data_IF_366070482756
#
_entry.id   IF_366070482756
#
_cell.length_a   1.000
_cell.length_b   1.000
_cell.length_c   1.000
_cell.angle_alpha   90.00
_cell.angle_beta   90.00
_cell.angle_gamma   90.00
#
_symmetry.space_group_name_H-M   'P 1'
#
loop_
_entity.id
_entity.type
_entity.pdbx_description
1 polymer ?
#
# COMPACT_ATOMS: atom_id res chain seq x y z
N UNK A 1 20.35 -7.11 -11.62
CA UNK A 1 19.38 -8.69 -10.37
C UNK A 1 20.04 -8.61 -9.29
N UNK A 2 20.89 -9.01 -8.78
CA UNK A 2 21.21 -9.25 -8.04
C UNK A 2 20.66 -7.58 -6.42
N UNK A 3 21.10 -6.60 -6.73
CA UNK A 3 20.68 -5.36 -5.90
C UNK A 3 18.73 -5.74 -5.35
N UNK A 4 18.22 -5.95 -6.92
CA UNK A 4 16.88 -6.40 -6.30
C UNK A 4 16.36 -7.07 -5.91
N UNK A 5 16.93 -8.45 -5.64
CA UNK A 5 16.75 -9.61 -4.95
C UNK A 5 16.86 -9.19 -3.18
N UNK A 6 17.76 -8.62 -3.06
CA UNK A 6 18.14 -7.99 -1.92
C UNK A 6 17.55 -7.15 -1.35
N UNK A 7 16.89 -6.25 -1.93
CA UNK A 7 16.45 -5.13 -1.32
C UNK A 7 15.25 -5.52 -1.63
N UNK A 8 14.16 -6.30 -2.31
CA UNK A 8 12.85 -6.45 -2.59
C UNK A 8 12.11 -7.70 -2.79
N UNK A 9 13.24 -8.60 -2.61
CA UNK A 9 12.49 -10.09 -2.24
C UNK A 9 12.23 -10.37 -0.73
N UNK A 10 11.45 -10.81 -0.20
CA UNK A 10 11.78 -11.27 0.94
C UNK A 10 11.14 -12.42 1.16
N UNK A 11 11.93 -13.34 1.60
CA UNK A 11 11.03 -14.74 2.09
C UNK A 11 11.35 -14.42 3.53
N UNK A 12 10.26 -15.04 4.14
CA UNK A 12 10.21 -14.81 5.94
C UNK A 12 10.84 -16.01 6.76
N UNK A 13 10.62 -16.27 7.72
CA UNK A 13 11.16 -17.14 8.57
C UNK A 13 9.64 -18.35 8.41
N UNK A 14 10.06 -19.43 8.47
CA UNK A 14 8.94 -20.50 8.56
C UNK A 14 7.59 -20.28 8.62
N UNK A 15 7.34 -19.23 9.32
CA UNK A 15 6.17 -18.68 9.83
C UNK A 15 5.27 -17.46 9.10
N UNK A 16 6.03 -16.71 8.36
CA UNK A 16 5.89 -15.48 8.15
C UNK A 16 5.15 -15.54 6.24
N UNK A 17 4.86 -14.43 5.86
CA UNK A 17 4.02 -13.92 4.62
C UNK A 17 5.19 -13.28 3.91
N UNK A 18 6.10 -13.54 2.51
CA UNK A 18 7.05 -12.51 1.73
C UNK A 18 6.31 -12.08 1.05
N UNK A 19 7.33 -11.22 0.36
CA UNK A 19 7.19 -10.47 -0.60
C UNK A 19 8.05 -10.73 -1.71
N UNK A 20 7.36 -10.99 -2.91
CA UNK A 20 8.01 -11.51 -3.93
C UNK A 20 8.33 -12.62 -3.76
N UNK A 21 8.11 -13.05 -3.19
CA UNK A 21 8.74 -14.82 -2.35
C UNK A 21 8.48 -15.76 -3.51
N UNK A 22 7.94 -16.11 -4.38
CA UNK A 22 7.67 -16.38 -5.36
C UNK A 22 8.85 -16.29 -6.85
N UNK A 23 9.68 -15.30 -6.59
CA UNK A 23 9.76 -14.80 -7.65
C UNK A 23 10.73 -15.69 -8.03
N UNK A 24 12.06 -16.11 -7.27
CA UNK A 24 13.28 -17.02 -7.65
C UNK A 24 12.72 -18.48 -8.10
N UNK A 25 11.79 -19.15 -7.27
CA UNK A 25 11.14 -20.17 -8.08
C UNK A 25 10.65 -20.10 -9.09
N UNK A 26 10.00 -19.38 -9.57
CA UNK A 26 8.99 -18.96 -11.17
C UNK A 26 10.07 -18.60 -11.71
N UNK A 27 11.14 -18.25 -11.52
CA UNK A 27 12.12 -18.27 -12.80
C UNK A 27 12.95 -19.50 -12.84
N UNK A 28 12.91 -20.30 -12.11
CA UNK A 28 13.83 -21.74 -12.02
C UNK A 28 12.97 -23.23 -12.90
N UNK A 29 11.70 -22.16 -12.70
CA UNK A 29 10.88 -22.96 -13.25
C UNK A 29 10.03 -22.46 -14.76
N UNK A 30 10.52 -21.65 -15.04
CA UNK A 30 10.09 -20.99 -16.09
C UNK A 30 11.47 -19.94 -16.68
N UNK A 31 12.81 -20.80 -16.79
CA UNK A 31 13.85 -19.64 -16.95
C UNK A 31 13.91 -19.30 -18.85
N UNK A 32 13.15 -19.88 -19.62
CA UNK A 32 13.00 -19.38 -21.06
C UNK A 32 11.89 -18.45 -21.13
N UNK A 33 10.90 -17.93 -20.11
CA UNK A 33 9.82 -16.88 -20.38
C UNK A 33 10.58 -15.53 -20.51
N UNK A 34 10.63 -15.02 -21.34
CA UNK A 34 11.41 -14.01 -22.28
C UNK A 34 11.00 -12.59 -21.26
N UNK A 35 9.20 -12.82 -21.55
CA UNK A 35 8.19 -11.64 -20.70
C UNK A 35 8.55 -11.41 -19.77
N UNK A 36 8.61 -12.52 -18.61
CA UNK A 36 9.14 -12.64 -16.71
C UNK A 36 10.55 -11.87 -16.93
N UNK A 37 11.46 -12.21 -17.59
CA UNK A 37 12.88 -12.04 -17.73
C UNK A 37 12.77 -10.52 -18.02
N UNK A 38 12.42 -10.08 -18.45
CA UNK A 38 12.67 -8.82 -19.29
C UNK A 38 11.77 -7.53 -18.39
N UNK A 39 10.76 -7.92 -18.07
CA UNK A 39 10.23 -7.37 -16.97
C UNK A 39 11.00 -6.88 -15.83
N UNK A 40 11.54 -8.32 -15.09
CA UNK A 40 12.79 -8.36 -14.04
C UNK A 40 13.84 -7.81 -14.47
N UNK A 41 14.28 -7.48 -15.60
CA UNK A 41 15.53 -7.04 -15.90
C UNK A 41 15.22 -5.48 -15.86
N UNK A 42 13.75 -5.02 -16.40
CA UNK A 42 13.35 -3.40 -16.26
C UNK A 42 13.23 -2.95 -14.78
N UNK A 43 12.77 -3.47 -14.09
CA UNK A 43 12.63 -3.38 -12.49
C UNK A 43 14.13 -3.31 -11.88
N UNK A 44 14.95 -4.31 -12.12
CA UNK A 44 16.18 -4.37 -11.11
C UNK A 44 16.70 -3.28 -11.81
N UNK A 45 17.03 -2.99 -13.24
CA UNK A 45 17.67 -1.75 -13.05
C UNK A 45 17.35 -0.34 -12.78
N UNK A 46 15.97 0.01 -13.01
CA UNK A 46 15.52 0.79 -12.67
C UNK A 46 15.78 0.93 -11.13
N UNK A 47 15.63 0.00 -10.29
CA UNK A 47 16.01 -0.05 -8.85
C UNK A 47 17.61 0.28 -8.55
N UNK A 48 18.40 0.14 -9.40
CA UNK A 48 20.00 0.51 -9.66
C UNK A 48 20.04 1.29 -9.76
N UNK A 49 19.62 2.15 -11.28
CA UNK A 49 19.38 3.15 -11.52
C UNK A 49 19.63 4.26 -10.27
N UNK A 50 17.98 4.27 -9.78
CA UNK A 50 17.55 4.91 -8.83
C UNK A 50 18.87 5.26 -7.35
N UNK A 51 19.57 4.10 -7.02
CA UNK A 51 20.61 4.71 -6.13
C UNK A 51 21.87 4.77 -6.51
N UNK A 52 22.36 3.90 -7.78
CA UNK A 52 23.45 4.95 -8.00
C UNK A 52 23.64 6.02 -8.87
N UNK A 53 22.56 6.82 -9.40
CA UNK A 53 22.38 8.32 -9.46
C UNK A 53 22.85 8.40 -10.96
N UNK A 54 23.00 7.42 -11.42
CA UNK A 54 24.12 7.65 -13.09
C UNK A 54 22.97 7.75 -14.15
N UNK A 55 23.16 8.96 -14.58
CA UNK A 55 22.62 9.18 -16.10
C UNK A 55 22.34 7.67 -16.81
N UNK A 56 23.95 6.93 -17.36
CA UNK A 56 23.92 6.13 -17.94
C UNK A 56 22.51 4.99 -17.78
N UNK A 57 22.73 4.68 -16.35
CA UNK A 57 21.90 3.92 -15.75
C UNK A 57 20.34 4.03 -16.06
N UNK A 58 19.58 5.45 -15.61
CA UNK A 58 18.85 5.35 -16.25
C UNK A 58 18.16 5.00 -17.41
N UNK A 59 18.99 5.70 -18.32
CA UNK A 59 19.16 5.44 -19.98
C UNK A 59 18.92 3.72 -20.38
N UNK A 60 19.62 3.19 -19.64
CA UNK A 60 19.51 1.67 -19.90
C UNK A 60 18.57 1.12 -19.27
N UNK A 61 17.89 1.86 -18.21
CA UNK A 61 16.45 1.22 -17.19
C UNK A 61 15.63 1.17 -18.51
N UNK A 62 15.21 2.33 -18.98
CA UNK A 62 13.99 2.81 -20.09
C UNK A 62 14.40 2.13 -21.42
N UNK A 63 15.70 1.82 -21.45
CA UNK A 63 15.72 0.72 -22.75
C UNK A 63 15.50 -0.54 -22.65
N UNK A 64 15.59 -1.48 -21.12
CA UNK A 64 15.24 -2.25 -20.79
C UNK A 64 13.67 -2.37 -20.36
N UNK A 65 13.30 -1.03 -20.26
CA UNK A 65 11.72 -1.08 -19.75
C UNK A 65 11.11 -1.18 -21.47
N UNK A 66 11.49 -0.60 -22.35
CA UNK A 66 10.90 -0.48 -23.75
C UNK A 66 10.78 -2.07 -24.01
N UNK A 67 11.96 -2.81 -23.81
CA UNK A 67 12.32 -3.72 -24.45
C UNK A 67 11.27 -5.07 -23.58
N UNK A 68 10.58 -4.67 -22.17
CA UNK A 68 9.85 -5.77 -21.54
C UNK A 68 8.57 -5.18 -22.12
N UNK A 69 8.12 -4.47 -22.11
CA UNK A 69 6.80 -4.02 -22.84
C UNK A 69 6.51 -4.29 -24.08
N UNK A 70 7.64 -4.51 -25.13
CA UNK A 70 7.14 -5.39 -26.19
C UNK A 70 6.99 -6.48 -26.16
N UNK A 71 7.96 -7.38 -25.35
CA UNK A 71 7.57 -8.72 -25.15
C UNK A 71 6.71 -8.81 -24.27
N UNK A 72 6.09 -7.88 -23.36
CA UNK A 72 4.69 -8.36 -22.65
C UNK A 72 3.61 -8.29 -23.63
N UNK A 73 3.57 -7.07 -24.78
CA UNK A 73 2.82 -7.47 -25.86
C UNK A 73 2.68 -8.30 -26.51
N UNK A 74 4.10 -9.09 -26.66
CA UNK A 74 3.69 -10.28 -27.43
C UNK A 74 3.14 -11.94 -26.66
N UNK A 75 3.40 -11.67 -25.59
CA UNK A 75 2.89 -12.80 -24.78
C UNK A 75 1.42 -12.84 -24.25
N UNK A 76 1.02 -11.02 -24.43
CA UNK A 76 -0.47 -10.76 -24.52
C UNK A 76 -0.97 -11.54 -25.77
N UNK A 77 -0.24 -11.14 -27.04
CA UNK A 77 -1.35 -11.86 -28.31
C UNK A 77 -1.02 -13.27 -28.14
N UNK A 78 -0.16 -13.51 -27.48
CA UNK A 78 -0.23 -15.33 -27.77
C UNK A 78 -0.95 -16.10 -26.67
N UNK A 79 -1.55 -15.49 -25.96
CA UNK A 79 -1.80 -16.07 -24.57
C UNK A 79 -3.08 -16.28 -24.62
N UNK A 80 -3.51 -17.92 -24.30
CA UNK A 80 -4.72 -18.64 -24.77
C UNK A 80 -5.55 -18.88 -23.14
N UNK A 81 -5.25 -17.83 -21.97
CA UNK A 81 -5.97 -17.15 -20.95
C UNK A 81 -5.74 -18.59 -19.55
N UNK A 82 -5.16 -19.85 -19.95
CA UNK A 82 -5.35 -21.41 -19.20
C UNK A 82 -4.11 -21.12 -18.23
N UNK A 83 -3.57 -20.13 -18.47
CA UNK A 83 -1.86 -20.74 -17.57
C UNK A 83 -0.86 -19.39 -17.76
N UNK A 84 -0.94 -18.57 -16.89
CA UNK A 84 0.22 -17.72 -17.63
C UNK A 84 0.72 -16.66 -15.79
N UNK A 85 0.74 -17.58 -14.91
CA UNK A 85 1.75 -16.95 -13.69
C UNK A 85 3.06 -16.06 -13.85
N UNK A 86 3.88 -16.06 -15.38
CA UNK A 86 4.53 -15.43 -15.87
C UNK A 86 4.28 -14.36 -16.32
N UNK A 87 3.59 -13.93 -16.97
CA UNK A 87 2.57 -13.27 -17.45
C UNK A 87 2.05 -12.08 -16.52
N UNK A 88 1.38 -12.89 -15.27
CA UNK A 88 0.62 -11.84 -14.12
C UNK A 88 2.16 -11.23 -13.33
N UNK A 89 3.24 -12.60 -13.53
CA UNK A 89 4.21 -11.57 -12.44
C UNK A 89 4.90 -10.54 -13.37
N UNK A 90 4.57 -10.56 -14.58
CA UNK A 90 5.81 -9.63 -15.62
C UNK A 90 4.43 -8.25 -15.27
N UNK A 91 3.40 -8.37 -15.39
CA UNK A 91 2.63 -6.95 -15.24
C UNK A 91 3.39 -6.56 -13.57
N UNK A 92 2.90 -7.26 -13.02
CA UNK A 92 3.22 -6.70 -11.07
C UNK A 92 4.55 -6.38 -11.88
N UNK A 93 5.50 -6.46 -11.76
CA UNK A 93 6.95 -6.41 -11.89
C UNK A 93 7.54 -4.94 -12.68
N UNK A 94 6.71 -4.92 -13.89
CA UNK A 94 6.31 -3.38 -14.68
C UNK A 94 5.43 -2.72 -13.59
N UNK A 95 4.54 -2.64 -13.21
CA UNK A 95 3.93 -2.02 -12.51
C UNK A 95 4.60 -1.41 -11.24
N UNK A 96 5.35 -2.13 -10.41
CA UNK A 96 6.21 -2.02 -9.37
C UNK A 96 7.48 -1.01 -10.09
N UNK A 97 8.05 -1.24 -11.18
CA UNK A 97 8.76 -0.09 -12.19
C UNK A 97 8.59 1.25 -12.03
N UNK A 98 6.83 1.22 -12.60
CA UNK A 98 6.55 2.50 -12.18
C UNK A 98 6.64 3.40 -10.88
N UNK A 99 6.26 2.66 -10.12
CA UNK A 99 6.01 3.09 -8.65
C UNK A 99 7.70 3.58 -8.51
N UNK A 100 8.94 2.66 -8.72
CA UNK A 100 10.36 3.28 -8.37
C UNK A 100 10.80 4.36 -8.99
N UNK A 101 9.94 4.41 -10.78
CA UNK A 101 10.67 5.59 -11.95
C UNK A 101 10.10 7.20 -11.32
N UNK A 102 8.37 7.15 -10.66
CA UNK A 102 7.72 7.61 -9.65
C UNK A 102 7.07 8.43 -10.96
N UNK A 103 6.66 7.11 -12.11
CA UNK A 103 5.78 7.56 -12.89
C UNK A 103 4.00 6.93 -12.53
N UNK A 104 3.59 7.62 -11.28
CA UNK A 104 2.45 6.47 -11.17
C UNK A 104 1.07 6.93 -11.91
N UNK A 105 1.18 7.52 -13.02
CA UNK A 105 -0.14 7.65 -14.02
C UNK A 105 -0.33 6.30 -15.00
N UNK A 106 1.21 6.03 -14.89
CA UNK A 106 1.49 4.58 -16.01
C UNK A 106 1.05 3.45 -14.78
N UNK A 107 1.08 3.25 -13.75
CA UNK A 107 0.47 2.15 -12.70
C UNK A 107 -0.65 1.90 -13.49
N UNK A 108 -2.24 2.81 -13.79
CA UNK A 108 -3.18 2.42 -13.93
C UNK A 108 -3.50 1.41 -15.23
N UNK A 109 -2.90 1.55 -16.47
CA UNK A 109 -3.20 0.52 -17.05
C UNK A 109 -2.72 -1.23 -17.03
N UNK A 110 -1.70 -0.60 -16.35
CA UNK A 110 -0.89 -2.10 -15.77
C UNK A 110 -1.86 -2.95 -14.49
N UNK A 111 -2.33 -1.69 -13.44
CA UNK A 111 -3.83 -2.18 -12.82
C UNK A 111 -4.67 -2.83 -13.63
N UNK A 112 -4.95 -2.36 -14.48
CA UNK A 112 -6.62 -2.74 -15.28
C UNK A 112 -5.97 -3.77 -15.89
N UNK A 113 -4.78 -4.29 -16.90
CA UNK A 113 -4.13 -4.90 -17.36
C UNK A 113 -4.28 -6.06 -16.67
N UNK A 114 -3.96 -6.15 -14.86
CA UNK A 114 -3.51 -7.42 -14.32
C UNK A 114 -4.88 -7.76 -14.02
N UNK A 115 -5.86 -7.17 -13.49
CA UNK A 115 -7.32 -7.14 -13.35
C UNK A 115 -7.97 -8.33 -14.06
N UNK A 116 -7.83 -7.85 -15.64
CA UNK A 116 -8.71 -8.05 -16.50
C UNK A 116 -7.46 -9.33 -17.15
N UNK A 117 -6.76 -9.72 -17.01
CA UNK A 117 -5.88 -11.02 -16.79
C UNK A 117 -6.45 -12.04 -15.42
N UNK A 118 -6.65 -11.57 -14.63
CA UNK A 118 -7.38 -12.17 -13.34
C UNK A 118 -8.83 -12.68 -13.35
N UNK A 119 -9.50 -12.03 -14.51
CA UNK A 119 -10.77 -11.77 -14.47
C UNK A 119 -10.97 -13.37 -15.59
N UNK A 120 -9.85 -13.17 -16.76
CA UNK A 120 -9.91 -13.93 -17.40
C UNK A 120 -9.38 -15.72 -17.77
N UNK A 121 -8.54 -15.51 -16.37
CA UNK A 121 -8.17 -16.61 -15.68
C UNK A 121 -9.26 -18.01 -14.85
N UNK A 122 -10.41 -16.98 -14.80
CA UNK A 122 -11.20 -17.38 -13.88
C UNK A 122 -11.09 -18.06 -12.93
N UNK A 123 -12.20 -18.21 -11.59
CA UNK A 123 -11.82 -18.58 -10.16
C UNK A 123 -11.06 -20.06 -10.23
N UNK A 124 -9.94 -20.11 -10.77
CA UNK A 124 -8.86 -20.96 -11.19
C UNK A 124 -7.93 -21.50 -9.83
N UNK A 125 -8.26 -22.47 -9.00
CA UNK A 125 -7.31 -22.97 -7.72
C UNK A 125 -5.87 -22.63 -8.26
N UNK A 126 -5.23 -22.00 -7.60
CA UNK A 126 -3.62 -21.82 -7.69
C UNK A 126 -2.87 -23.78 -7.92
N UNK A 127 -2.14 -23.30 -8.66
CA UNK A 127 -1.59 -24.90 -9.19
C UNK A 127 -0.29 -25.78 -8.80
N UNK A 128 0.46 -24.44 -8.08
CA UNK A 128 1.70 -24.04 -7.35
C UNK A 128 1.60 -23.35 -6.18
N UNK A 129 2.74 -23.56 -5.38
CA UNK A 129 3.02 -22.40 -4.22
C UNK A 129 3.07 -21.13 -4.67
N UNK A 130 4.35 -21.24 -5.71
CA UNK A 130 4.79 -19.48 -6.14
C UNK A 130 3.32 -18.80 -6.85
N UNK A 131 2.70 -19.49 -7.90
CA UNK A 131 1.76 -19.10 -8.16
C UNK A 131 0.70 -18.49 -6.95
N UNK A 132 0.21 -19.16 -6.18
CA UNK A 132 -0.54 -18.65 -4.62
C UNK A 132 0.29 -17.51 -4.46
N UNK A 133 1.61 -17.63 -4.01
CA UNK A 133 2.14 -16.36 -3.69
C UNK A 133 2.24 -15.02 -4.29
N UNK A 134 2.00 -15.12 -5.46
CA UNK A 134 1.91 -14.48 -6.65
C UNK A 134 0.45 -13.71 -6.51
N UNK A 135 -0.69 -14.38 -6.66
CA UNK A 135 -1.92 -14.13 -6.52
C UNK A 135 -2.53 -13.53 -5.11
N UNK A 136 -1.58 -14.10 -3.89
CA UNK A 136 -1.73 -13.40 -2.90
C UNK A 136 -1.11 -11.78 -2.97
N UNK A 137 0.25 -12.10 -3.73
CA UNK A 137 0.67 -10.39 -3.44
C UNK A 137 0.23 -9.45 -4.27
N UNK A 138 -0.54 -9.90 -5.80
CA UNK A 138 -1.42 -9.43 -6.52
C UNK A 138 -2.71 -8.81 -6.02
N UNK A 139 -3.26 -9.47 -5.20
CA UNK A 139 -4.68 -9.52 -4.06
C UNK A 139 -4.51 -8.70 -2.73
N UNK A 140 -3.48 -8.67 -2.11
CA UNK A 140 -3.29 -7.78 -1.32
C UNK A 140 -2.83 -6.37 -1.94
N UNK A 141 -2.41 -6.33 -2.70
CA UNK A 141 -2.31 -4.57 -3.74
C UNK A 141 -3.24 -4.15 -4.16
N UNK A 142 -4.40 -5.16 -4.53
CA UNK A 142 -5.61 -4.38 -5.25
C UNK A 142 -5.99 -3.94 -4.15
N UNK A 143 -6.19 -4.73 -2.80
CA UNK A 143 -7.50 -4.93 -1.82
C UNK A 143 -6.30 -3.32 -1.16
N UNK A 144 -5.25 -3.13 -0.95
CA UNK A 144 -4.73 -1.87 -0.39
C UNK A 144 -5.12 -0.75 -1.36
N UNK A 145 -5.33 -0.68 -2.81
CA UNK A 145 -5.34 0.35 -3.89
C UNK A 145 -6.84 0.49 -3.81
N UNK A 146 -7.70 -0.21 -3.65
CA UNK A 146 -9.49 -0.36 -3.60
C UNK A 146 -10.10 0.31 -2.33
N UNK A 147 -9.09 0.96 -1.50
CA UNK A 147 -9.40 1.75 -0.03
C UNK A 147 -9.12 2.99 -0.65
N UNK A 148 -8.35 3.68 -1.84
CA UNK A 148 -7.68 4.90 -2.28
C UNK A 148 -9.75 5.62 -2.90
N UNK A 149 -10.74 4.57 -2.65
CA UNK A 149 -12.04 5.29 -3.33
C UNK A 149 -12.31 5.72 -4.83
N UNK A 150 -11.34 5.06 -5.73
CA UNK A 150 -11.11 5.03 -6.98
C UNK A 150 -11.80 4.32 -7.51
N UNK A 151 -12.44 4.08 -9.34
CA UNK A 151 -12.86 2.69 -9.14
C UNK A 151 -11.97 2.22 -9.49
N UNK A 152 -11.93 0.79 -8.22
CA UNK A 152 -11.75 -0.12 -8.12
C UNK A 152 -11.70 -1.45 -9.62
N UNK A 153 -10.55 -1.54 -10.26
CA UNK A 153 -10.32 -2.20 -11.07
C UNK A 153 -10.55 -3.66 -10.32
N UNK A 154 -10.82 -3.63 -8.57
CA UNK A 154 -10.75 -5.44 -8.09
C UNK A 154 -12.04 -5.57 -8.48
N UNK A 155 -13.46 -4.76 -8.58
CA UNK A 155 -14.90 -5.31 -8.20
C UNK A 155 -14.78 -6.50 -9.29
N UNK A 156 -15.69 -7.22 -8.27
CA UNK A 156 -15.48 -8.87 -8.70
C UNK A 156 -14.35 -9.71 -8.43
N UNK A 157 -13.33 -9.22 -7.87
CA UNK A 157 -12.07 -10.07 -7.51
C UNK A 157 -12.95 -11.16 -6.28
N UNK A 158 -13.37 -10.75 -5.09
CA UNK A 158 -13.90 -10.88 -4.36
C UNK A 158 -14.06 -12.43 -4.54
N UNK A 159 -14.75 -12.98 -5.32
CA UNK A 159 -15.66 -13.92 -6.03
C UNK A 159 -14.62 -14.85 -6.65
N UNK A 160 -12.99 -14.58 -6.36
CA UNK A 160 -12.04 -15.11 -7.80
C UNK A 160 -11.55 -16.15 -6.01
N UNK A 161 -11.83 -15.97 -5.30
CA UNK A 161 -11.54 -17.13 -4.08
C UNK A 161 -9.93 -17.15 -3.68
N UNK A 162 -9.19 -16.08 -3.93
CA UNK A 162 -7.45 -16.13 -4.60
C UNK A 162 -7.23 -16.12 -2.93
N UNK A 163 -8.35 -16.03 -2.15
CA UNK A 163 -7.92 -15.80 -0.33
C UNK A 163 -8.00 -17.63 -0.02
N UNK A 164 -8.35 -18.52 -0.55
CA UNK A 164 -7.86 -20.12 -0.12
C UNK A 164 -6.61 -20.68 -0.08
N UNK A 165 -5.48 -19.61 -0.22
CA UNK A 165 -3.93 -20.38 -0.13
C UNK A 165 -4.02 -20.56 1.85
N UNK A 166 -3.21 -20.89 2.17
CA UNK A 166 -2.93 -21.23 3.73
C UNK A 166 -2.84 -19.89 4.31
N UNK A 167 -4.15 -19.38 4.61
CA UNK A 167 -4.30 -18.53 5.37
C UNK A 167 -4.76 -18.72 6.82
N UNK A 168 -3.69 -18.29 7.96
CA UNK A 168 -3.89 -18.04 9.07
C UNK A 168 -5.42 -16.95 9.65
N UNK A 169 -6.43 -17.93 10.21
CA UNK A 169 -7.55 -17.76 11.08
C UNK A 169 -7.87 -16.09 11.21
N UNK A 170 -6.63 -15.45 11.37
CA UNK A 170 -6.52 -13.87 12.51
C UNK A 170 -6.17 -12.96 10.57
N UNK A 171 -5.61 -13.80 9.59
CA UNK A 171 -5.20 -13.04 8.59
C UNK A 171 -6.98 -13.03 7.99
N UNK A 172 -7.69 -13.65 7.90
CA UNK A 172 -8.87 -13.49 7.12
C UNK A 172 -10.05 -12.68 7.60
N UNK A 173 -10.06 -12.24 8.88
CA UNK A 173 -11.13 -11.55 9.67
C UNK A 173 -10.58 -10.26 9.02
N UNK A 174 -9.10 -9.67 9.14
CA UNK A 174 -8.50 -8.74 8.83
C UNK A 174 -9.34 -8.18 7.27
N UNK A 175 -8.75 -9.18 6.32
CA UNK A 175 -9.34 -9.02 4.97
C UNK A 175 -10.86 -8.81 4.66
N UNK A 176 -11.33 -9.37 5.25
CA UNK A 176 -12.54 -9.04 5.35
C UNK A 176 -13.20 -7.38 5.40
N UNK A 177 -12.32 -6.92 7.11
CA UNK A 177 -12.89 -5.70 7.24
C UNK A 177 -12.28 -5.10 6.26
N UNK A 178 -11.38 -5.44 5.90
CA UNK A 178 -10.69 -4.41 4.86
C UNK A 178 -11.46 -3.96 3.33
N UNK A 179 -11.97 -4.93 2.88
CA UNK A 179 -12.84 -4.99 1.94
C UNK A 179 -14.37 -4.61 2.21
N UNK A 180 -14.92 -4.31 3.33
CA UNK A 180 -15.32 -3.71 4.20
C UNK A 180 -15.20 -1.93 3.59
N UNK A 181 -14.24 -1.72 4.81
CA UNK A 181 -13.09 -0.15 4.66
C UNK A 181 -13.41 0.01 3.20
N UNK A 182 -13.05 -1.09 1.86
CA UNK A 182 -13.07 -0.30 0.61
C UNK A 182 -14.14 -0.39 -0.03
N UNK A 183 -15.33 -1.09 -0.08
CA UNK A 183 -17.21 -0.76 -0.20
C UNK A 183 -16.91 0.74 -0.17
N UNK A 184 -16.81 0.90 1.30
CA UNK A 184 -17.95 1.92 2.27
C UNK A 184 -16.96 3.74 1.35
N UNK A 185 -15.24 3.25 0.92
CA UNK A 185 -14.97 4.67 0.50
C UNK A 185 -15.14 4.70 -0.78
N UNK A 186 -15.65 3.41 -2.09
CA UNK A 186 -16.52 3.55 -3.03
C UNK A 186 -17.44 3.91 -2.97
N UNK A 187 -18.54 4.13 -2.10
CA UNK A 187 -19.91 4.19 -2.05
C UNK A 187 -19.75 5.82 -1.76
N UNK A 188 -19.00 6.21 -0.44
CA UNK A 188 -18.92 7.57 -0.13
C UNK A 188 -18.89 8.13 -1.52
N UNK A 189 -17.48 8.07 -2.24
CA UNK A 189 -17.25 8.59 -3.57
C UNK A 189 -18.03 8.49 -4.41
N UNK A 190 -18.61 7.53 -5.21
CA UNK A 190 -19.85 7.64 -5.96
C UNK A 190 -21.28 8.50 -5.58
N UNK A 191 -21.27 8.46 -4.05
CA UNK A 191 -22.74 9.28 -3.58
C UNK A 191 -22.32 10.81 -3.91
N UNK A 192 -20.58 11.25 -3.65
CA UNK A 192 -20.29 12.39 -3.47
C UNK A 192 -20.59 13.03 -5.10
N UNK A 193 -20.10 12.38 -5.86
CA UNK A 193 -20.49 12.88 -7.02
C UNK A 193 -21.58 12.78 -7.39
N UNK A 194 -22.62 11.76 -7.68
CA UNK A 194 -24.27 11.73 -7.99
C UNK A 194 -24.86 13.26 -7.29
N UNK A 195 -24.47 13.36 -5.89
CA UNK A 195 -24.69 14.82 -5.12
C UNK A 195 -24.26 15.56 -6.51
N UNK A 196 -22.96 16.12 -6.17
CA UNK A 196 -22.47 17.19 -7.43
C UNK A 196 -23.06 17.24 -8.62
N UNK A 197 -23.47 16.17 -9.31
CA UNK A 197 -23.94 16.17 -10.38
C UNK A 197 -25.38 16.79 -10.32
N UNK A 198 -25.71 16.76 -8.88
CA UNK A 198 -27.35 17.44 -8.81
C UNK A 198 -28.07 15.67 -8.90
N UNK A 199 -28.07 14.75 -9.08
CA UNK A 199 -28.58 13.46 -9.08
C UNK A 199 -28.73 13.14 -8.21
N UNK A 200 -28.62 13.47 -7.03
CA UNK A 200 -28.97 13.05 -5.75
C UNK A 200 -30.64 12.27 -5.74
N UNK A 201 -31.51 11.31 -5.38
CA UNK A 201 -32.79 11.02 -4.99
C UNK A 201 -32.45 10.64 -3.53
N UNK A 202 -33.91 10.38 -3.09
CA UNK A 202 -34.25 9.93 -2.01
C UNK A 202 -33.77 8.68 -1.64
N UNK A 203 -33.53 7.87 -2.93
CA UNK A 203 -32.98 6.04 -2.66
C UNK A 203 -31.23 5.89 -2.44
N UNK A 204 -30.39 7.30 -2.75
CA UNK A 204 -29.38 8.01 -2.57
C UNK A 204 -29.53 8.09 -0.96
N UNK A 205 -29.71 8.68 -0.34
CA UNK A 205 -30.07 8.79 0.94
C UNK A 205 -30.27 7.96 1.64
N UNK A 206 -31.15 7.02 1.48
CA UNK A 206 -31.01 5.92 2.23
C UNK A 206 -30.10 4.93 2.26
N UNK A 207 -29.13 5.42 0.89
CA UNK A 207 -28.00 4.23 1.08
C UNK A 207 -26.97 4.59 1.70
N UNK A 208 -26.55 5.93 1.86
CA UNK A 208 -25.35 7.11 2.43
C UNK A 208 -25.98 6.53 4.01
N UNK A 209 -26.88 6.30 4.40
CA UNK A 209 -27.46 6.72 5.91
C UNK A 209 -27.28 4.95 6.33
N UNK A 210 -27.84 4.04 5.49
CA UNK A 210 -27.04 2.75 5.53
C UNK A 210 -25.59 2.51 5.22
N UNK A 211 -24.96 2.78 4.51
CA UNK A 211 -23.73 2.96 4.13
C UNK A 211 -23.07 3.12 5.27
N UNK A 212 -22.93 4.08 6.35
CA UNK A 212 -22.56 4.40 7.11
C UNK A 212 -23.38 4.38 8.50
N UNK A 213 -24.23 3.61 8.62
CA UNK A 213 -23.86 1.87 10.00
C UNK A 213 -23.41 1.10 9.58
N UNK A 214 -23.29 0.72 8.73
CA UNK A 214 -22.07 -0.51 8.20
C UNK A 214 -20.52 0.01 8.62
N UNK A 215 -20.34 1.41 7.94
CA UNK A 215 -19.14 1.68 8.92
C UNK A 215 -18.76 2.19 9.78
N UNK A 216 -19.75 2.30 10.72
CA UNK A 216 -19.57 2.65 12.31
C UNK A 216 -19.46 1.18 12.87
N UNK A 217 -20.20 0.29 12.80
CA UNK A 217 -20.09 -1.84 12.32
C UNK A 217 -18.32 -1.53 12.56
N UNK A 218 -17.45 -1.32 11.02
CA UNK A 218 -16.70 -1.62 10.63
C UNK A 218 -15.66 -1.42 11.26
N UNK A 219 -15.55 0.28 11.75
CA UNK A 219 -14.74 0.87 12.76
C UNK A 219 -14.81 0.19 13.73
N UNK A 220 -16.03 -0.18 14.57
CA UNK A 220 -15.90 -0.92 15.96
C UNK A 220 -15.05 -2.03 15.73
N UNK A 221 -15.29 -3.09 15.06
CA UNK A 221 -14.68 -4.43 14.50
C UNK A 221 -13.17 -3.68 14.41
N UNK A 222 -12.87 -2.96 13.45
CA UNK A 222 -11.34 -2.28 13.37
C UNK A 222 -10.62 -2.36 14.53
N UNK A 223 -11.60 -1.39 15.82
CA UNK A 223 -11.01 -0.89 16.47
C UNK A 223 -10.68 -1.82 17.83
N UNK A 224 -11.40 -2.72 17.64
CA UNK A 224 -11.67 -4.41 18.87
C UNK A 224 -10.32 -5.16 18.06
N UNK A 225 -9.79 -5.30 16.92
CA UNK A 225 -9.55 -6.35 16.52
C UNK A 225 -7.90 -6.41 17.35
N UNK A 226 -7.24 -5.78 17.51
CA UNK A 226 -6.08 -5.55 18.38
C UNK A 226 -5.98 -6.33 19.75
N UNK A 227 -7.51 -6.12 20.29
CA UNK A 227 -7.34 -6.36 21.68
C UNK A 227 -7.61 -8.24 21.47
N UNK A 228 -8.24 -8.65 20.10
CA UNK A 228 -7.98 -10.23 19.82
C UNK A 228 -7.00 -10.94 19.71
N UNK A 229 -5.70 -10.04 19.12
CA UNK A 229 -4.29 -10.28 19.26
C UNK A 229 -3.67 -11.18 20.52
N UNK A 230 -2.59 -12.39 20.23
CA UNK A 230 -1.98 -12.66 21.49
C UNK A 230 -0.77 -12.09 21.35
N UNK A 231 -0.19 -11.82 22.67
CA UNK A 231 0.27 -10.68 23.27
C UNK A 231 1.73 -10.46 21.65
N UNK A 232 2.36 -11.31 21.75
CA UNK A 232 3.38 -11.46 20.52
C UNK A 232 2.99 -10.99 19.37
N UNK A 233 2.12 -10.52 19.04
CA UNK A 233 1.42 -10.18 17.81
C UNK A 233 1.14 -8.35 17.69
N UNK A 234 1.67 -8.59 18.79
CA UNK A 234 1.48 -6.09 19.17
C UNK A 234 2.61 -5.89 18.75
N UNK A 235 2.26 -4.42 18.38
CA UNK A 235 3.76 -4.00 18.10
C UNK A 235 4.77 -3.81 19.29
N UNK A 236 6.04 -3.76 19.41
CA UNK A 236 6.88 -3.71 20.73
C UNK A 236 6.84 -1.98 20.79
N UNK A 237 6.34 -1.72 21.72
CA UNK A 237 6.75 -0.09 21.60
C UNK A 237 7.47 0.32 23.08
N UNK A 238 9.22 1.27 22.19
CA UNK A 238 10.08 1.66 22.35
C UNK A 238 9.99 2.93 23.10
N UNK A 239 10.30 3.70 23.73
CA UNK A 239 10.37 4.45 24.70
C UNK A 239 11.76 5.75 24.00
N UNK A 240 12.07 6.68 23.28
CA UNK A 240 13.00 7.43 22.19
C UNK A 240 13.69 7.65 23.70
N UNK A 241 15.44 7.22 24.17
CA UNK A 241 16.03 7.69 25.23
C UNK A 241 16.31 9.15 24.66
N UNK A 242 16.01 9.97 25.53
CA UNK A 242 15.90 11.21 25.45
C UNK A 242 17.01 12.47 25.38
N UNK A 243 18.37 11.90 25.02
CA UNK A 243 19.37 12.20 24.73
C UNK A 243 20.25 12.03 23.38
N UNK A 244 19.68 10.92 22.52
CA UNK A 244 20.25 10.68 21.28
C UNK A 244 19.34 11.12 19.92
N UNK A 245 18.15 11.51 19.87
CA UNK A 245 17.16 11.75 19.17
C UNK A 245 17.68 12.90 18.15
N UNK A 246 17.53 12.44 17.07
CA UNK A 246 17.66 13.42 15.98
C UNK A 246 16.46 14.40 16.22
N UNK A 247 16.99 15.88 15.87
CA UNK A 247 15.85 17.77 16.23
C UNK A 247 14.19 16.56 15.35
N UNK A 248 14.94 15.85 14.22
CA UNK A 248 13.46 15.87 13.41
C UNK A 248 12.52 15.30 14.26
N UNK A 249 13.37 14.52 14.86
CA UNK A 249 11.92 12.77 15.80
C UNK A 249 11.50 13.25 16.86
N UNK A 250 12.19 14.99 16.99
CA UNK A 250 11.02 15.34 18.33
C UNK A 250 9.36 14.92 18.67
N UNK A 251 8.42 14.74 17.23
CA UNK A 251 6.93 14.83 17.71
C UNK A 251 6.64 13.51 17.94
N UNK A 252 7.90 12.11 17.30
CA UNK A 252 7.83 11.18 17.41
C UNK A 252 8.44 10.56 19.20
N UNK A 253 7.36 10.55 19.67
CA UNK A 253 7.49 10.08 21.64
C UNK A 253 7.91 8.91 22.08
N UNK A 254 7.74 7.38 20.68
CA UNK A 254 7.88 5.88 21.36
C UNK A 254 7.82 5.50 19.65
N UNK A 255 9.05 4.42 19.46
CA UNK A 255 9.03 3.87 18.22
C UNK A 255 8.26 2.39 18.40
N UNK A 256 7.34 1.86 17.32
CA UNK A 256 7.17 0.51 17.39
C UNK A 256 7.92 -0.02 16.11
N UNK A 257 8.63 -1.27 17.16
CA UNK A 257 9.47 -2.29 16.71
C UNK A 257 8.62 -3.80 16.53
N UNK A 258 9.19 -4.72 15.71
CA UNK A 258 8.40 -6.03 15.08
C UNK A 258 9.93 -6.66 15.02
N UNK A 259 9.32 -8.43 14.79
CA UNK A 259 10.45 -9.20 15.15
C UNK A 259 10.70 -9.14 13.31
N UNK A 260 9.87 -8.55 12.16
CA UNK A 260 9.97 -8.89 10.72
C UNK A 260 9.41 -7.32 10.42
N UNK A 261 9.78 -6.92 9.27
CA UNK A 261 9.42 -6.04 8.52
C UNK A 261 7.59 -6.29 7.77
N UNK A 262 7.49 -7.53 7.60
CA UNK A 262 6.34 -7.92 7.14
C UNK A 262 5.53 -7.54 8.39
N UNK A 263 5.25 -8.15 10.09
CA UNK A 263 4.59 -7.53 10.66
C UNK A 263 4.33 -5.95 10.95
N UNK A 264 5.32 -5.16 10.42
CA UNK A 264 4.91 -3.90 10.48
C UNK A 264 4.31 -3.20 9.44
N UNK A 265 4.69 -3.58 8.36
CA UNK A 265 3.54 -3.43 6.88
C UNK A 265 2.33 -3.97 7.15
N UNK A 266 2.01 -5.24 8.16
CA UNK A 266 0.87 -5.58 8.14
C UNK A 266 0.30 -4.40 9.39
N UNK A 267 0.46 -4.33 10.11
CA UNK A 267 -0.01 -3.09 11.27
C UNK A 267 0.07 -1.70 10.43
N UNK A 268 1.00 -1.40 9.60
CA UNK A 268 0.43 -0.25 8.81
C UNK A 268 -0.91 -0.01 8.13
N UNK A 269 -0.74 -1.11 7.19
CA UNK A 269 -1.82 -1.44 6.59
C UNK A 269 -3.12 -1.11 7.34
N UNK A 270 -2.95 -1.96 8.72
CA UNK A 270 -4.58 -1.44 9.10
C UNK A 270 -4.71 -0.05 9.67
N UNK A 271 -3.91 0.50 10.69
CA UNK A 271 -3.70 1.88 10.72
C UNK A 271 -3.85 3.02 9.44
N UNK A 272 -3.36 2.54 7.88
CA UNK A 272 -4.21 3.33 7.23
C UNK A 272 -5.13 2.91 6.63
N UNK A 273 -5.48 1.85 7.10
CA UNK A 273 -7.10 1.60 6.95
C UNK A 273 -8.07 1.90 7.53
N UNK A 274 -7.62 2.42 8.94
CA UNK A 274 -8.87 2.93 9.98
C UNK A 274 -8.62 4.48 9.48
N UNK A 275 -7.11 5.44 8.83
CA UNK A 275 -7.35 6.55 8.64
C UNK A 275 -8.58 6.69 7.36
N UNK A 276 -8.28 5.89 6.56
CA UNK A 276 -9.10 6.29 5.14
C UNK A 276 -10.57 5.41 5.59
N UNK A 277 -10.93 4.72 6.26
CA UNK A 277 -12.06 4.16 6.74
C UNK A 277 -13.09 5.75 7.52
N UNK A 278 -12.23 6.05 8.44
CA UNK A 278 -12.46 7.46 9.15
C UNK A 278 -12.71 8.79 8.51
N UNK A 279 -11.74 8.92 7.47
CA UNK A 279 -12.22 10.08 6.43
C UNK A 279 -13.36 10.18 5.71
N UNK A 280 -13.52 8.77 5.26
CA UNK A 280 -14.78 8.63 4.55
C UNK A 280 -16.15 8.66 5.35
N UNK A 281 -16.22 8.31 6.53
CA UNK A 281 -17.17 8.57 7.57
C UNK A 281 -17.32 10.25 7.44
N UNK A 282 -16.20 10.79 7.75
CA UNK A 282 -16.45 12.41 8.23
C UNK A 282 -16.86 12.78 6.30
N UNK A 283 -16.44 12.75 5.32
CA UNK A 283 -17.46 13.06 4.09
C UNK A 283 -18.56 12.45 4.18
N UNK A 284 -18.95 11.55 4.54
CA UNK A 284 -20.20 10.74 4.76
C UNK A 284 -21.46 11.53 5.65
N UNK A 285 -20.51 11.98 6.67
CA UNK A 285 -21.42 12.97 7.70
C UNK A 285 -21.79 14.19 7.37
N UNK A 286 -20.46 14.63 6.82
CA UNK A 286 -20.87 15.62 5.81
C UNK A 286 -21.75 16.17 4.55
N UNK A 287 -21.98 15.44 4.14
CA UNK A 287 -22.94 14.98 2.67
C UNK A 287 -24.25 14.70 3.49
N UNK A 288 -24.79 13.86 4.80
CA UNK A 288 -25.91 13.62 5.14
C UNK A 288 -26.31 15.27 5.68
N UNK A 289 -25.63 16.14 5.91
CA UNK A 289 -25.60 17.64 6.90
C UNK A 289 -26.20 18.36 5.45
N UNK A 290 -25.37 18.23 4.81
CA UNK A 290 -25.80 19.49 3.03
C UNK A 290 -27.39 19.08 2.68
N UNK A 291 -27.73 17.64 2.99
CA UNK A 291 -29.38 16.42 2.66
C UNK A 291 -30.17 17.54 3.64
N UNK A 292 -30.19 18.26 4.67
CA UNK A 292 -30.80 18.61 5.94
C UNK A 292 -31.24 17.25 6.54
N UNK A 293 -30.74 16.38 6.57
CA UNK A 293 -31.19 15.21 7.24
C UNK A 293 -30.56 15.38 8.68
N UNK A 294 -31.38 14.64 9.60
CA UNK A 294 -30.91 14.33 10.96
C UNK A 294 -30.00 13.03 10.97
N UNK A 295 -28.79 12.72 11.10
CA UNK A 295 -28.10 11.31 11.57
C UNK A 295 -27.69 11.30 13.14
N UNK A 296 -27.93 10.51 13.84
CA UNK A 296 -27.46 9.98 15.16
C UNK A 296 -25.81 9.70 14.94
N UNK A 297 -24.54 10.45 14.85
CA UNK A 297 -23.46 9.75 14.76
C UNK A 297 -22.93 8.79 15.85
N UNK A 298 -22.65 7.82 15.98
CA UNK A 298 -22.33 7.12 17.13
C UNK A 298 -21.08 7.53 17.84
N UNK A 299 -20.12 8.46 16.96
CA UNK A 299 -19.00 8.71 17.31
C UNK A 299 -18.98 10.06 16.86
N UNK A 300 -18.51 11.28 17.55
CA UNK A 300 -17.99 12.92 17.78
C UNK A 300 -17.30 12.90 17.13
N UNK A 301 -17.58 13.84 15.96
CA UNK A 301 -16.08 14.42 14.75
C UNK A 301 -14.80 14.80 15.96
N UNK A 302 -14.97 14.97 16.93
CA UNK A 302 -13.49 15.14 17.68
C UNK A 302 -12.88 13.50 17.67
N UNK A 303 -13.53 12.91 18.51
CA UNK A 303 -13.17 11.51 18.47
C UNK A 303 -12.77 10.77 17.26
N UNK A 304 -13.41 10.74 15.64
CA UNK A 304 -12.87 11.04 14.84
C UNK A 304 -11.71 11.41 14.51
N UNK A 305 -11.64 12.47 15.00
CA UNK A 305 -10.09 13.22 14.59
C UNK A 305 -9.06 12.58 15.33
N UNK A 306 -9.04 12.46 16.60
CA UNK A 306 -8.51 12.08 17.46
C UNK A 306 -7.90 10.38 16.65
N UNK A 307 -9.08 9.53 16.47
CA UNK A 307 -8.62 8.10 15.80
C UNK A 307 -7.72 7.91 14.81
N UNK A 308 -7.91 9.12 13.96
CA UNK A 308 -6.97 9.04 12.63
C UNK A 308 -5.68 10.04 13.03
N UNK A 309 -5.57 10.66 14.06
CA UNK A 309 -3.91 11.33 14.19
C UNK A 309 -3.11 10.36 15.01
N UNK A 310 -4.25 9.48 16.39
CA UNK A 310 -3.87 7.99 16.86
C UNK A 310 -2.93 6.97 15.75
N UNK A 311 -3.58 7.00 14.68
CA UNK A 311 -3.17 5.96 13.65
C UNK A 311 -2.20 6.85 13.01
N UNK A 312 -1.90 7.76 12.39
CA UNK A 312 -0.99 8.82 11.77
C UNK A 312 0.35 8.38 12.73
N UNK A 313 -0.18 8.57 14.11
CA UNK A 313 0.95 8.55 14.97
C UNK A 313 1.87 7.38 14.68
N UNK A 314 1.02 6.37 15.27
CA UNK A 314 1.53 4.98 14.83
C UNK A 314 2.22 4.29 13.21
N UNK A 315 1.76 5.22 12.66
CA UNK A 315 2.38 5.26 11.71
C UNK A 315 3.94 5.30 11.12
N UNK A 316 3.92 6.79 11.66
CA UNK A 316 5.14 7.58 12.04
C UNK A 316 6.37 6.87 12.62
N UNK A 317 5.97 6.37 14.05
CA UNK A 317 6.29 5.80 15.08
C UNK A 317 6.83 4.26 14.36
N UNK A 318 6.25 3.94 13.48
CA UNK A 318 6.63 2.63 12.99
C UNK A 318 7.84 2.17 11.32
N UNK A 319 8.03 3.70 11.16
CA UNK A 319 8.81 3.83 9.87
C UNK A 319 10.37 3.68 10.01
N UNK A 320 10.99 4.33 10.99
CA UNK A 320 12.13 4.06 11.40
C UNK A 320 12.67 3.06 11.27
N UNK A 321 12.14 2.01 12.33
CA UNK A 321 11.69 0.54 12.50
C UNK A 321 11.63 -0.30 10.64
N UNK A 322 10.72 0.48 9.91
CA UNK A 322 10.83 -0.21 9.02
C UNK A 322 11.67 0.17 7.94
N UNK A 323 12.10 1.06 7.92
CA UNK A 323 13.74 1.30 6.59
C UNK A 323 14.85 1.16 7.12
N UNK A 324 15.01 0.42 8.12
CA UNK A 324 16.40 0.15 8.98
C UNK A 324 17.07 1.07 9.84
N UNK A 325 16.60 2.26 10.03
CA UNK A 325 16.89 2.89 11.29
C UNK A 325 17.31 2.46 12.17
N UNK A 326 16.52 1.84 12.70
CA UNK A 326 16.25 1.37 14.16
C UNK A 326 15.73 -0.61 14.04
N UNK A 327 16.68 -1.22 14.89
CA UNK A 327 16.58 -3.06 14.64
C UNK A 327 15.18 -3.68 16.03
N UNK A 328 14.95 -4.28 15.51
CA UNK A 328 13.86 -4.74 16.90
C UNK A 328 13.59 -4.51 17.68
N UNK A 329 15.01 -4.55 18.59
CA UNK A 329 14.99 -4.26 20.14
C UNK A 329 15.13 -2.64 20.08
N UNK A 330 15.04 -1.50 19.07
CA UNK A 330 14.57 -0.34 18.70
C UNK A 330 16.23 0.36 18.88
N UNK A 331 17.19 -0.15 18.50
CA UNK A 331 18.71 0.37 18.59
C UNK A 331 18.84 1.26 17.29
N UNK A 332 19.78 1.94 16.99
CA UNK A 332 20.12 2.62 16.15
C UNK A 332 20.87 1.82 15.01
N UNK A 333 20.82 1.61 14.07
CA UNK A 333 21.27 0.62 12.86
C UNK A 333 22.16 1.52 11.74
N UNK A 334 22.98 2.42 12.83
CA UNK A 334 24.07 3.59 11.69
C UNK A 334 24.65 2.49 10.96
N UNK A 335 25.04 2.98 10.16
CA UNK A 335 25.80 2.15 8.65
C UNK A 335 25.27 0.86 8.02
N UNK A 336 24.42 0.35 8.82
CA UNK A 336 23.49 -0.99 8.52
C UNK A 336 22.48 -0.58 7.32
N UNK A 337 22.16 -0.68 6.30
CA UNK A 337 21.18 -0.03 5.56
C UNK A 337 20.24 -1.19 5.45
N UNK A 338 18.66 -0.70 5.65
CA UNK A 338 17.90 -1.40 5.68
C UNK A 338 17.61 -1.89 4.11
N UNK A 339 16.28 -2.56 4.32
CA UNK A 339 15.72 -3.54 2.56
C UNK A 339 15.04 -2.14 2.29
N UNK A 340 15.52 -1.79 1.05
CA UNK A 340 14.97 -0.67 0.29
C UNK A 340 12.90 -1.40 0.36
N UNK A 341 12.69 -2.52 0.62
CA UNK A 341 11.24 -2.75 0.83
C UNK A 341 10.26 -2.61 1.66
N UNK A 342 11.20 -1.83 2.86
CA UNK A 342 10.74 -0.96 4.03
C UNK A 342 10.30 0.01 3.18
N UNK A 343 11.37 0.88 2.83
CA UNK A 343 10.77 2.20 2.13
C UNK A 343 9.90 2.20 1.20
N UNK A 344 9.62 1.40 -0.25
CA UNK A 344 8.77 1.37 -0.48
C UNK A 344 7.54 0.75 0.21
N UNK A 345 7.37 -0.09 1.14
CA UNK A 345 5.97 0.33 1.79
C UNK A 345 5.58 1.87 2.93
N UNK A 346 6.32 1.73 3.36
CA UNK A 346 6.23 3.40 3.78
C UNK A 346 5.91 4.49 2.97
N UNK A 347 6.22 4.69 1.56
CA UNK A 347 5.83 5.92 0.71
C UNK A 347 4.29 5.56 0.74
N UNK A 348 3.60 4.82 0.80
CA UNK A 348 2.29 4.77 0.85
C UNK A 348 1.83 4.97 1.85
N UNK A 349 2.13 4.73 2.89
CA UNK A 349 1.42 4.92 4.59
C UNK A 349 2.13 6.71 4.71
N UNK A 350 2.73 7.48 4.29
CA UNK A 350 3.30 8.45 4.49
C UNK A 350 2.69 9.12 3.22
N UNK A 351 1.98 8.38 2.63
CA UNK A 351 1.07 9.48 1.72
C UNK A 351 -0.45 9.78 2.01
N UNK A 352 -0.75 8.47 2.64
CA UNK A 352 -2.35 8.39 3.29
C UNK A 352 -2.11 9.39 4.26
N UNK A 353 -1.18 9.97 5.61
CA UNK A 353 -0.73 10.28 6.61
C UNK A 353 -0.97 11.83 6.00
N UNK A 354 -0.19 12.13 5.19
CA UNK A 354 -0.29 13.47 4.33
C UNK A 354 -1.49 13.85 4.21
N UNK A 355 -2.67 13.14 3.16
CA UNK A 355 -3.85 13.26 3.20
C UNK A 355 -4.81 13.91 4.43
N UNK A 356 -4.33 13.82 5.74
CA UNK A 356 -4.86 14.35 6.68
C UNK A 356 -5.05 15.30 6.51
N UNK A 357 -6.32 16.03 6.72
CA UNK A 357 -6.08 17.40 6.87
C UNK A 357 -5.81 18.17 7.86
N UNK A 358 -6.17 18.14 9.16
CA UNK A 358 -5.76 18.91 10.11
C UNK A 358 -4.25 17.88 11.06
N UNK A 359 -3.30 17.06 9.87
CA UNK A 359 -2.23 17.07 10.39
C UNK A 359 -1.35 17.91 11.04
N UNK A 360 -0.75 17.81 12.92
CA UNK A 360 -0.08 18.95 13.07
C UNK A 360 1.33 19.44 11.72
N UNK A 361 1.54 20.59 12.19
CA UNK A 361 2.90 20.88 11.22
C UNK A 361 3.74 20.10 11.21
N UNK A 362 4.41 20.43 12.43
CA UNK A 362 6.23 19.52 12.76
C UNK A 362 5.63 17.94 12.02
N UNK A 363 4.46 17.36 12.60
CA UNK A 363 4.51 15.75 11.75
C UNK A 363 4.39 16.06 10.32
N UNK A 364 3.79 17.25 9.41
CA UNK A 364 3.76 17.10 8.19
C UNK A 364 4.92 17.38 7.76
N UNK A 365 5.70 18.60 8.31
CA UNK A 365 6.95 18.34 7.71
C UNK A 365 8.01 17.37 7.71
N UNK A 366 8.11 16.84 8.72
CA UNK A 366 8.36 15.09 9.24
C UNK A 366 8.53 14.18 7.85
N UNK A 367 6.96 14.26 7.96
CA UNK A 367 6.47 13.45 6.95
C UNK A 367 7.31 13.57 5.26
N UNK A 368 7.36 14.45 5.29
CA UNK A 368 7.80 15.52 3.59
C UNK A 368 9.11 14.91 3.46
N UNK A 369 9.62 15.87 4.43
CA UNK A 369 11.05 15.36 4.70
C UNK A 369 11.74 13.66 4.76
N UNK A 370 11.03 12.97 5.65
CA UNK A 370 10.30 11.23 4.93
C UNK A 370 10.32 10.82 3.97
N UNK A 371 9.34 11.12 2.89
CA UNK A 371 9.28 11.66 1.43
C UNK A 371 10.30 11.56 0.70
N UNK A 372 11.30 12.33 1.04
CA UNK A 372 12.15 13.07 0.31
C UNK A 372 13.24 11.48 0.76
N UNK A 373 13.47 11.31 1.91
CA UNK A 373 14.19 10.29 2.33
C UNK A 373 14.52 8.88 1.48
N UNK A 374 13.08 8.80 1.29
CA UNK A 374 12.68 7.34 1.20
C UNK A 374 13.02 7.27 -0.54
N UNK A 375 12.74 8.81 -1.38
CA UNK A 375 12.75 9.00 -2.31
C UNK A 375 14.89 8.70 -2.92
N UNK A 376 15.29 9.68 -2.06
CA UNK A 376 16.78 10.03 -2.53
C UNK A 376 17.90 8.78 -2.23
N UNK A 377 17.36 8.29 -0.57
CA UNK A 377 18.35 7.78 -0.25
C UNK A 377 18.18 6.01 -0.85
N UNK A 378 16.47 5.45 -1.00
CA UNK A 378 16.08 4.17 -1.57
C UNK A 378 15.93 4.11 -2.66
N UNK A 379 16.10 5.14 -3.69
CA UNK A 379 15.54 5.22 -4.64
C UNK A 379 14.07 5.34 -5.69
N UNK A 380 13.05 5.19 -4.27
CA UNK A 380 11.65 5.71 -4.87
C UNK A 380 10.82 6.83 -4.88
N UNK A 381 11.00 6.56 -6.46
CA UNK A 381 10.51 7.68 -7.30
C UNK A 381 9.15 8.30 -6.85
N UNK A 382 8.49 7.12 -6.66
CA UNK A 382 6.70 7.33 -5.75
C UNK A 382 6.59 8.36 -4.97
N UNK A 383 7.78 8.41 -3.91
CA UNK A 383 7.88 9.23 -2.67
C UNK A 383 8.29 10.84 -2.97
N UNK A 384 9.08 10.97 -3.96
CA UNK A 384 9.37 11.91 -4.71
C UNK A 384 7.90 12.87 -5.75
N UNK A 385 7.27 11.93 -5.93
CA UNK A 385 6.35 12.49 -7.08
C UNK A 385 5.55 12.81 -5.60
N UNK A 386 5.24 11.79 -4.46
CA UNK A 386 3.93 11.93 -3.81
C UNK A 386 4.38 13.71 -2.46
N UNK A 387 5.42 13.42 -2.72
CA UNK A 387 6.44 14.81 -1.95
C UNK A 387 5.80 15.71 -2.79
N UNK A 388 6.09 16.14 -4.07
CA UNK A 388 5.94 16.78 -5.09
C UNK A 388 4.18 17.60 -5.22
N UNK A 389 3.39 16.51 -4.72
CA UNK A 389 1.78 16.41 -4.61
C UNK A 389 1.52 16.99 -3.35
N UNK A 390 1.90 17.13 -2.21
CA UNK A 390 1.69 17.03 -1.22
C UNK A 390 2.55 18.54 -0.73
N UNK A 391 3.00 19.16 -1.22
CA UNK A 391 3.94 20.69 -1.14
C UNK A 391 3.28 21.63 -1.74
N UNK A 392 2.67 21.22 -3.23
CA UNK A 392 1.94 21.94 -3.98
C UNK A 392 0.43 22.12 -2.81
N UNK A 393 -0.45 21.35 -2.65
CA UNK A 393 -1.61 21.31 -2.40
C UNK A 393 -1.68 21.71 -1.14
N UNK A 394 -0.26 22.05 -0.14
CA UNK A 394 -0.61 22.18 0.91
C UNK A 394 0.17 24.09 0.84
N UNK A 395 0.58 24.56 -0.34
CA UNK A 395 2.11 25.78 -1.01
C UNK A 395 2.73 25.61 0.32
N UNK A 396 3.24 24.96 0.66
CA UNK A 396 4.61 24.91 1.26
C UNK A 396 5.67 25.05 0.73
N UNK A 397 6.43 26.02 1.12
CA UNK A 397 7.72 26.67 0.36
C UNK A 397 8.56 25.48 0.04
N UNK A 398 8.92 24.67 -0.61
CA UNK A 398 9.81 23.89 -0.82
C UNK A 398 11.41 23.94 0.04
N UNK A 399 11.65 23.34 1.08
CA UNK A 399 12.86 23.90 0.81
C UNK A 399 14.01 23.21 -0.22
N UNK A 400 14.50 23.77 -0.42
CA UNK A 400 15.75 23.22 -1.63
C UNK A 400 16.64 22.46 -0.79
#
# INVERSE_FOLDING_TARGET
>A
MGYFFKNFVYTPSPDGLGYLQFLPELLSTQPNNICLRDSLNAVAMTSLANVSSTSILHFKADQLYSIALRSMGAALRSCSGEDDAALLAAVFLIQKREALSGNVNAMKPHETGLVQLLRARAPRKPQSEPEAGLLWTIHARLQLRSMDGGKSCAEGLDALDLTKGPQRPLQSGLNHMYGNVSKFCRDIKRLTKLNADGLSSSSSIIELTRALDKAFETERELAAWPSNLPPGQMPRAVELASGEVSPDLRFISKLYTFPQIQDGCRWSVYWTSRIQLLGAIIEGLNLVSQTGMRYNSPLSREAINHGMQSAADSICSTVPFMIGEVDPEGCPMVGQGGQALGAYFATRFIHIVNEIPFLPEQQRLWTLDCLLKLGQVWGIGAALQSRAQITKRYQLVPVI
#
